data_IF_528823271136
#
_entry.id   IF_528823271136
#
_cell.length_a   1.000
_cell.length_b   1.000
_cell.length_c   1.000
_cell.angle_alpha   90.00
_cell.angle_beta   90.00
_cell.angle_gamma   90.00
#
_symmetry.space_group_name_H-M   'P 1'
#
loop_
_entity.id
_entity.type
_entity.pdbx_description
1 polymer ?
#
# COMPACT_ATOMS: atom_id res chain seq x y z
N UNK A 1 3.67 22.99 30.15
CA UNK A 1 4.66 21.81 30.10
C UNK A 1 4.11 20.95 28.86
N UNK A 2 3.92 21.08 27.25
CA UNK A 2 2.99 20.16 27.06
C UNK A 2 3.57 18.90 26.47
N UNK A 3 3.26 17.86 27.26
CA UNK A 3 4.42 16.45 26.96
C UNK A 3 3.38 15.94 25.81
N UNK A 4 4.67 15.99 24.44
CA UNK A 4 4.33 15.32 23.44
C UNK A 4 4.01 14.11 23.53
N UNK A 5 2.73 13.16 23.06
CA UNK A 5 3.07 11.68 23.40
C UNK A 5 3.18 11.26 22.18
N UNK A 6 4.21 11.07 21.83
CA UNK A 6 4.95 9.99 20.57
C UNK A 6 4.22 8.46 21.16
N UNK A 7 3.06 8.53 20.35
CA UNK A 7 2.44 6.71 19.96
C UNK A 7 3.38 5.84 19.23
N UNK A 8 4.14 5.39 20.35
CA UNK A 8 4.64 4.15 19.21
C UNK A 8 3.99 3.38 18.39
N UNK A 9 3.55 3.65 16.91
CA UNK A 9 2.86 2.94 16.31
C UNK A 9 3.09 3.91 14.86
N UNK A 10 2.98 3.03 13.70
CA UNK A 10 3.03 4.05 12.13
C UNK A 10 2.24 5.52 12.44
N UNK A 11 3.23 6.68 12.05
CA UNK A 11 2.99 8.11 12.41
C UNK A 11 1.81 8.67 11.88
N UNK A 12 1.49 7.99 10.66
CA UNK A 12 0.67 8.31 9.84
C UNK A 12 -0.09 6.83 9.52
N UNK A 13 -1.71 7.23 9.34
CA UNK A 13 -2.38 6.61 8.14
C UNK A 13 -3.20 6.63 7.11
N UNK A 14 -3.21 5.82 6.16
CA UNK A 14 -3.56 6.30 4.43
C UNK A 14 -4.46 5.00 4.20
N UNK A 15 -5.56 5.98 3.64
CA UNK A 15 -7.20 5.16 3.95
C UNK A 15 -7.12 4.97 2.34
N UNK A 16 -7.87 4.10 1.60
CA UNK A 16 -8.86 3.74 0.17
C UNK A 16 -9.83 3.15 0.84
N UNK A 17 -11.21 3.28 0.96
CA UNK A 17 -12.38 2.78 1.21
C UNK A 17 -12.93 3.06 0.42
N UNK A 18 -12.95 3.19 -1.14
CA UNK A 18 -13.61 2.56 -2.11
C UNK A 18 -13.50 1.83 -3.11
N UNK A 19 -14.24 1.74 -4.45
CA UNK A 19 -14.03 1.02 -5.42
C UNK A 19 -12.35 1.45 -6.32
N UNK A 20 -11.15 1.99 -5.61
CA UNK A 20 -10.13 2.25 -6.04
C UNK A 20 -9.21 0.99 -5.33
N UNK A 21 -8.51 0.61 -6.45
CA UNK A 21 -7.67 -0.66 -6.20
C UNK A 21 -6.10 -0.16 -6.20
N UNK A 22 -6.25 1.72 -5.97
CA UNK A 22 -5.05 2.12 -5.50
C UNK A 22 -5.01 3.32 -4.58
N UNK A 23 -3.72 3.57 -3.95
CA UNK A 23 -4.18 4.25 -2.88
C UNK A 23 -2.28 4.82 -3.05
N UNK A 24 -2.38 6.23 -3.30
CA UNK A 24 -1.42 7.01 -3.73
C UNK A 24 -0.92 7.40 -1.69
N UNK A 25 -0.39 6.58 -1.26
CA UNK A 25 0.33 6.66 0.16
C UNK A 25 1.08 7.91 0.71
N UNK A 26 2.43 7.74 0.18
CA UNK A 26 2.85 9.02 0.13
C UNK A 26 3.60 9.71 -1.12
N UNK A 27 3.51 10.96 -1.46
CA UNK A 27 3.68 11.45 -2.77
C UNK A 27 5.26 12.95 -2.75
N UNK A 28 5.69 12.40 -3.73
CA UNK A 28 6.94 12.95 -3.91
C UNK A 28 8.05 13.55 -2.36
N UNK A 29 7.82 12.16 -1.76
CA UNK A 29 8.99 12.25 -0.37
C UNK A 29 9.21 11.22 0.08
N UNK A 30 10.36 10.89 0.51
CA UNK A 30 10.82 9.49 1.34
C UNK A 30 9.80 9.23 2.34
N UNK A 31 9.70 8.55 2.96
CA UNK A 31 9.27 7.64 3.75
C UNK A 31 9.61 5.85 4.01
N UNK A 32 8.88 5.52 5.19
CA UNK A 32 8.62 3.84 5.15
C UNK A 32 7.20 3.62 5.58
N UNK A 33 6.71 2.65 4.81
CA UNK A 33 5.82 1.77 5.24
C UNK A 33 6.02 0.86 6.56
N UNK A 34 4.96 0.60 7.02
CA UNK A 34 5.03 -0.44 7.98
C UNK A 34 4.26 -1.04 8.04
N UNK A 35 3.05 -0.56 7.79
CA UNK A 35 1.50 -2.24 7.36
C UNK A 35 1.24 -1.57 6.23
N UNK A 36 0.43 -2.70 5.55
CA UNK A 36 -0.74 -2.89 5.17
C UNK A 36 -1.81 -3.47 5.18
N UNK A 37 -2.99 -3.36 5.38
CA UNK A 37 -4.19 -4.12 5.41
C UNK A 37 -4.49 -4.00 4.48
N UNK A 38 -5.31 -5.38 3.67
CA UNK A 38 -6.55 -4.83 2.45
C UNK A 38 -7.11 -6.01 2.51
N UNK A 39 -8.13 -5.61 1.58
CA UNK A 39 -9.23 -6.42 1.41
C UNK A 39 -9.44 -6.97 -0.48
N UNK A 40 -9.58 -8.12 -0.66
CA UNK A 40 -9.98 -7.70 -1.97
C UNK A 40 -11.55 -8.38 -2.09
N UNK A 41 -12.61 -7.99 -2.06
CA UNK A 41 -13.38 -8.51 -2.58
C UNK A 41 -14.73 -8.64 -3.65
N UNK A 42 -13.49 -8.67 -4.30
CA UNK A 42 -13.37 -9.69 -6.19
C UNK A 42 -13.41 -10.86 -6.12
N UNK A 43 -14.23 -11.77 -7.04
CA UNK A 43 -14.09 -12.94 -7.90
C UNK A 43 -13.20 -13.59 -8.28
N UNK A 44 -11.80 -12.70 -8.06
CA UNK A 44 -10.25 -13.29 -8.58
C UNK A 44 -9.38 -13.06 -7.62
N UNK A 45 -8.20 -14.06 -8.09
CA UNK A 45 -7.11 -13.33 -7.17
C UNK A 45 -6.62 -12.18 -7.61
N UNK A 46 -6.19 -11.19 -6.67
CA UNK A 46 -5.58 -10.09 -6.91
C UNK A 46 -4.30 -10.43 -6.62
N UNK A 47 -3.18 -9.33 -6.58
CA UNK A 47 -1.72 -8.88 -5.83
C UNK A 47 -1.71 -7.68 -5.45
N UNK A 48 -1.62 -7.94 -4.02
CA UNK A 48 -0.88 -6.25 -3.31
C UNK A 48 0.24 -6.32 -3.66
N UNK A 49 0.63 -4.77 -4.04
CA UNK A 49 1.66 -4.07 -4.70
C UNK A 49 1.91 -3.00 -3.95
N UNK A 50 3.37 -2.87 -4.04
CA UNK A 50 3.86 -1.47 -3.20
C UNK A 50 4.97 -1.27 -4.10
N UNK A 51 4.64 0.11 -4.59
CA UNK A 51 6.06 0.68 -5.33
C UNK A 51 6.74 1.65 -4.72
N UNK A 52 7.57 2.31 -5.45
CA UNK A 52 8.62 3.16 -4.97
C UNK A 52 8.57 4.37 -6.06
N UNK A 53 7.69 5.56 -6.57
CA UNK A 53 7.05 6.08 -6.91
C UNK A 53 6.65 7.23 -6.57
N UNK A 54 7.02 8.33 -7.45
CA UNK A 54 6.63 9.76 -6.86
C UNK A 54 5.30 10.16 -6.58
N UNK A 55 4.47 9.82 -8.10
CA UNK A 55 3.32 9.84 -8.72
C UNK A 55 2.38 8.49 -9.26
N UNK A 56 1.65 7.39 -8.10
CA UNK A 56 1.11 6.55 -8.30
C UNK A 56 2.00 5.55 -9.04
N UNK A 57 1.35 4.00 -8.98
CA UNK A 57 2.23 2.86 -9.92
C UNK A 57 1.40 3.15 -11.26
N UNK A 58 1.91 3.04 -12.38
CA UNK A 58 2.14 3.18 -13.60
C UNK A 58 2.12 1.98 -14.86
N UNK A 59 1.29 1.77 -15.59
CA UNK A 59 1.00 0.36 -16.34
C UNK A 59 2.21 0.15 -16.55
N UNK A 60 2.69 -1.56 -16.49
CA UNK A 60 3.91 -2.20 -16.60
C UNK A 60 5.09 -2.37 -15.56
N UNK A 61 4.85 -0.60 -14.44
CA UNK A 61 5.98 -0.38 -13.15
C UNK A 61 5.87 -1.83 -12.60
N UNK A 62 7.59 -2.33 -12.47
CA UNK A 62 7.53 -3.24 -11.36
C UNK A 62 7.60 -2.95 -10.07
N UNK A 63 6.77 -3.61 -9.20
CA UNK A 63 6.33 -3.56 -7.67
C UNK A 63 7.55 -4.03 -7.08
N UNK A 64 8.11 -3.43 -5.58
CA UNK A 64 9.09 -3.91 -4.83
C UNK A 64 8.63 -4.74 -4.05
N UNK A 65 6.97 -5.22 -3.76
CA UNK A 65 6.45 -6.22 -3.00
C UNK A 65 5.56 -6.28 -3.77
N UNK A 66 5.02 -7.57 -3.70
CA UNK A 66 3.62 -8.17 -4.40
C UNK A 66 3.11 -9.47 -3.89
N UNK A 67 2.35 -9.44 -3.04
CA UNK A 67 1.56 -10.77 -2.57
C UNK A 67 0.12 -11.00 -3.17
N UNK A 68 -0.23 -12.45 -3.45
CA UNK A 68 -1.58 -13.30 -3.76
C UNK A 68 -2.51 -12.54 -2.70
N UNK A 69 -3.16 -11.93 -2.75
CA UNK A 69 -4.18 -12.12 -2.27
C UNK A 69 -6.14 -12.64 -2.82
N UNK A 70 -5.96 -13.74 -2.75
CA UNK A 70 -7.41 -14.82 -2.97
C UNK A 70 -8.91 -14.06 -3.39
N UNK A 71 -9.60 -14.14 -3.98
CA UNK A 71 -10.62 -14.12 -3.80
C UNK A 71 -11.69 -13.63 -2.56
N UNK A 72 -12.52 -12.70 -2.38
CA UNK A 72 -13.22 -12.30 -1.36
C UNK A 72 -12.20 -12.88 -0.11
N UNK A 73 -10.80 -12.64 -0.27
CA UNK A 73 -9.83 -12.49 1.31
C UNK A 73 -9.50 -11.00 1.77
N UNK A 74 -8.57 -11.20 2.80
CA UNK A 74 -7.99 -10.37 3.50
C UNK A 74 -6.42 -10.68 3.60
N UNK A 75 -5.41 -9.53 3.26
CA UNK A 75 -4.17 -9.55 3.13
C UNK A 75 -3.34 -8.78 4.50
N UNK A 76 -2.65 -8.77 5.19
CA UNK A 76 -1.69 -7.86 6.27
C UNK A 76 -0.30 -8.24 5.62
N UNK A 77 0.22 -7.10 5.30
CA UNK A 77 1.92 -6.93 5.65
C UNK A 77 2.62 -6.16 6.53
N UNK A 78 3.31 -6.79 7.33
CA UNK A 78 3.39 -6.11 8.60
C UNK A 78 5.15 -6.13 8.50
N UNK A 79 5.88 -4.94 8.95
CA UNK A 79 7.34 -4.71 8.75
C UNK A 79 7.70 -4.02 10.35
N UNK A 80 8.24 -4.75 11.13
CA UNK A 80 8.66 -4.29 12.36
C UNK A 80 9.73 -3.15 12.40
N UNK A 81 10.46 -2.96 10.76
CA UNK A 81 11.74 -1.57 11.29
C UNK A 81 10.77 -0.86 10.02
N UNK A 82 9.61 -0.77 9.73
CA UNK A 82 9.39 -0.10 8.10
C UNK A 82 10.02 -0.43 6.95
N UNK A 83 9.45 -0.94 5.68
CA UNK A 83 10.40 -0.48 4.79
C UNK A 83 10.38 0.62 3.61
N UNK A 84 12.13 0.91 3.57
CA UNK A 84 11.87 2.40 3.08
C UNK A 84 11.85 2.61 1.78
N UNK A 85 11.11 3.88 1.18
CA UNK A 85 10.89 4.44 -0.13
C UNK A 85 11.24 5.53 -0.25
N UNK A 86 11.74 5.95 -1.31
CA UNK A 86 12.80 7.09 -1.60
C UNK A 86 12.37 7.76 -2.82
N UNK A 87 11.04 7.56 -3.25
CA UNK A 87 10.48 8.56 -4.16
C UNK A 87 9.27 9.04 -3.51
N UNK A 88 8.63 8.02 -3.24
CA UNK A 88 7.05 8.21 -2.59
C UNK A 88 6.58 6.92 -2.10
N UNK A 89 5.68 6.48 -1.66
CA UNK A 89 4.76 5.33 -1.60
C UNK A 89 2.78 5.41 -2.17
N UNK A 90 3.34 4.20 -3.21
CA UNK A 90 2.13 3.82 -3.71
C UNK A 90 1.71 2.40 -3.37
N UNK A 91 0.46 2.29 -3.04
CA UNK A 91 -0.33 0.61 -3.00
C UNK A 91 -1.02 0.49 -3.98
N UNK A 92 -1.17 -0.82 -4.38
CA UNK A 92 -2.05 -1.11 -5.07
C UNK A 92 -2.43 -2.50 -5.44
N UNK A 93 -3.84 -2.96 -5.63
CA UNK A 93 -4.29 -4.19 -6.49
C UNK A 93 -3.93 -4.12 -7.69
N UNK A 94 -3.50 -5.38 -8.32
CA UNK A 94 -3.02 -5.52 -9.27
C UNK A 94 -3.40 -6.93 -9.74
N UNK A 95 -4.06 -6.95 -11.24
CA UNK A 95 -4.00 -8.47 -12.17
C UNK A 95 -2.92 -9.33 -11.89
N UNK A 96 -1.88 -8.59 -12.16
CA UNK A 96 -0.10 -9.46 -12.56
C UNK A 96 0.48 -9.29 -11.42
N UNK A 97 1.23 -10.19 -11.37
CA UNK A 97 2.16 -10.66 -10.37
C UNK A 97 3.81 -9.61 -10.23
N UNK A 98 4.14 -9.66 -11.61
CA UNK A 98 5.78 -9.32 -11.55
C UNK A 98 5.20 -7.89 -12.16
N UNK A 99 4.37 -6.93 -12.58
CA UNK A 99 4.22 -5.79 -13.20
C UNK A 99 2.90 -5.38 -12.62
N UNK A 100 2.82 -3.91 -12.54
CA UNK A 100 1.49 -3.21 -12.72
C UNK A 100 0.63 -3.83 -13.60
N UNK A 101 -0.81 -4.17 -13.63
CA UNK A 101 -1.92 -3.79 -14.23
C UNK A 101 -2.97 -3.84 -13.20
N UNK A 102 -3.37 -2.46 -13.38
CA UNK A 102 -4.64 -1.87 -12.33
C UNK A 102 -5.58 -3.18 -12.85
N UNK A 103 -6.38 -3.66 -11.05
CA UNK A 103 -7.15 -3.99 -10.83
C UNK A 103 -8.41 -3.00 -10.83
N UNK A 104 -9.76 -3.63 -11.00
CA UNK A 104 -11.18 -2.92 -10.71
C UNK A 104 -11.68 -3.73 -9.75
N UNK A 105 -12.75 -3.02 -9.12
CA UNK A 105 -13.66 -3.83 -8.19
C UNK A 105 -13.32 -3.44 -6.70
N UNK A 106 -14.38 -3.94 -6.16
CA UNK A 106 -14.28 -3.34 -4.37
C UNK A 106 -13.30 -3.95 -3.64
N UNK A 107 -12.15 -2.95 -3.61
CA UNK A 107 -11.07 -3.81 -2.68
C UNK A 107 -10.73 -2.31 -1.77
N UNK A 108 -10.38 -2.36 -1.13
CA UNK A 108 -9.93 -1.45 -0.03
C UNK A 108 -7.99 -1.67 0.62
N UNK A 109 -7.70 -0.92 1.01
CA UNK A 109 -5.90 -0.86 1.32
C UNK A 109 -6.52 0.30 2.40
N UNK A 110 -5.73 -0.06 3.44
CA UNK A 110 -5.31 1.04 4.27
C UNK A 110 -3.90 0.52 5.04
N UNK A 111 -3.29 1.89 4.98
CA UNK A 111 -1.57 1.72 4.73
C UNK A 111 -1.05 2.88 5.89
N UNK A 112 -0.16 1.60 6.87
CA UNK A 112 0.27 2.97 8.09
C UNK A 112 2.06 2.92 7.71
N UNK A 113 2.37 4.12 7.67
CA UNK A 113 3.37 4.73 7.09
C UNK A 113 4.17 6.03 7.93
N UNK A 114 5.19 5.98 8.38
CA UNK A 114 6.04 7.68 8.52
C UNK A 114 6.69 8.09 7.05
N UNK A 115 6.89 9.77 7.29
CA UNK A 115 7.94 10.27 6.44
C UNK A 115 9.08 10.33 6.91
N UNK A 116 10.29 10.52 6.33
CA UNK A 116 11.73 10.87 6.90
C UNK A 116 11.90 12.11 6.85
#
# INVERSE_FOLDING_TARGET
MARTVRVSGPGLVAHNNGEGATLNVLANRRGRLFSVVATNATDATLYLQAFDVANGAAAGAVPRVSVPVPAGENASLDWAGGRPFALGICVAFSTQVLSYQAASGNTLIDAGYETD
#
